data_IF_445219521096
#
_entry.id   IF_445219521096
#
_cell.length_a   1.000
_cell.length_b   1.000
_cell.length_c   1.000
_cell.angle_alpha   90.00
_cell.angle_beta   90.00
_cell.angle_gamma   90.00
#
_symmetry.space_group_name_H-M   'P 1'
#
loop_
_entity.id
_entity.type
_entity.pdbx_description
1 polymer ?
#
# COMPACT_ATOMS: atom_id res chain seq x y z
N UNK A 1 49.58 30.09 37.80
CA UNK A 1 48.12 30.47 38.54
C UNK A 1 46.54 30.24 37.93
N UNK A 2 45.95 29.17 38.63
CA UNK A 2 44.76 28.60 37.91
C UNK A 2 44.48 27.81 36.78
N UNK A 3 43.59 27.01 36.81
CA UNK A 3 42.75 25.96 37.53
C UNK A 3 42.00 25.45 36.57
N UNK A 4 42.23 23.69 37.05
CA UNK A 4 41.28 22.74 36.52
C UNK A 4 39.66 23.56 36.36
N UNK A 5 39.20 22.52 35.21
CA UNK A 5 37.85 21.51 35.44
C UNK A 5 37.54 20.83 34.55
N UNK A 6 37.21 19.66 35.10
CA UNK A 6 36.56 17.98 34.21
C UNK A 6 35.20 18.61 33.82
N UNK A 7 34.49 18.00 32.95
CA UNK A 7 33.20 17.00 33.03
C UNK A 7 32.48 18.08 32.11
N UNK A 8 31.25 17.86 31.12
CA UNK A 8 30.67 16.93 31.34
C UNK A 8 30.16 16.16 29.80
N UNK A 9 29.80 14.93 29.65
CA UNK A 9 29.06 14.60 28.07
C UNK A 9 28.37 15.16 27.90
N UNK A 10 27.47 15.68 26.80
CA UNK A 10 25.80 15.45 26.04
C UNK A 10 26.27 14.50 25.14
N UNK A 11 25.77 13.17 24.95
CA UNK A 11 25.79 12.48 23.72
C UNK A 11 25.24 13.01 22.17
N UNK A 12 25.44 12.85 20.90
CA UNK A 12 25.31 12.96 20.17
C UNK A 12 24.27 12.09 19.98
N UNK A 13 22.77 13.31 20.23
CA UNK A 13 21.77 12.00 19.90
C UNK A 13 21.73 11.58 18.44
N UNK A 14 21.69 10.08 18.38
CA UNK A 14 21.92 9.25 16.85
C UNK A 14 20.80 10.04 16.16
N UNK A 15 20.55 10.76 14.98
CA UNK A 15 19.18 10.78 14.36
C UNK A 15 19.22 10.53 13.41
N UNK A 16 19.85 8.59 13.77
CA UNK A 16 19.62 7.56 12.43
C UNK A 16 18.56 6.96 12.21
N UNK A 17 17.63 6.96 12.97
CA UNK A 17 16.07 5.66 12.44
C UNK A 17 14.63 6.64 12.77
N UNK A 18 14.35 8.04 12.14
CA UNK A 18 13.52 8.82 12.26
C UNK A 18 12.53 8.53 10.65
N UNK A 19 11.27 7.84 10.63
CA UNK A 19 10.89 7.69 9.66
C UNK A 19 10.71 9.40 9.33
N UNK A 20 11.16 9.04 7.85
CA UNK A 20 10.89 10.05 6.51
C UNK A 20 10.22 11.06 6.50
N UNK A 21 10.16 12.38 7.37
CA UNK A 21 9.49 13.55 6.45
C UNK A 21 9.71 13.60 5.32
N UNK A 22 8.18 13.41 4.06
CA UNK A 22 8.46 13.78 2.58
C UNK A 22 7.50 15.01 2.73
N UNK A 23 8.09 16.24 2.33
CA UNK A 23 7.26 17.35 1.98
C UNK A 23 6.51 18.01 3.31
N UNK A 24 7.08 17.30 4.44
CA UNK A 24 6.67 17.87 6.16
C UNK A 24 5.66 17.36 6.47
N UNK A 25 5.25 16.03 5.57
CA UNK A 25 4.50 14.83 6.27
C UNK A 25 4.50 13.40 6.85
N UNK A 26 4.27 13.48 8.28
CA UNK A 26 4.84 12.46 9.17
C UNK A 26 4.21 10.99 8.60
N UNK A 27 5.11 9.81 8.43
CA UNK A 27 4.50 8.50 7.49
C UNK A 27 4.52 8.04 8.65
N UNK A 28 4.82 8.30 10.25
CA UNK A 28 3.79 7.68 11.27
C UNK A 28 2.88 7.66 11.37
N UNK A 29 2.22 6.96 12.08
CA UNK A 29 0.76 6.37 12.50
C UNK A 29 0.03 5.50 11.46
N UNK A 30 -1.10 4.98 11.44
CA UNK A 30 -1.96 4.20 11.13
C UNK A 30 -2.03 4.64 9.19
N UNK A 31 -1.92 3.83 8.57
CA UNK A 31 -2.02 4.03 6.99
C UNK A 31 -3.17 3.33 6.51
N UNK A 32 -4.43 4.00 5.61
CA UNK A 32 -5.25 2.81 5.46
C UNK A 32 -5.04 2.59 3.80
N UNK A 33 -4.89 1.16 3.37
CA UNK A 33 -4.68 0.74 2.33
C UNK A 33 -5.62 0.19 1.55
N UNK A 34 -5.74 0.40 0.47
CA UNK A 34 -6.86 -0.35 -0.68
C UNK A 34 -5.71 -1.09 -1.49
N UNK A 35 -6.75 -2.71 -1.28
CA UNK A 35 -6.11 -3.36 -2.43
C UNK A 35 -6.57 -3.56 -3.50
N UNK A 36 -6.33 -3.58 -4.64
CA UNK A 36 -7.29 -3.65 -5.80
C UNK A 36 -6.62 -4.86 -6.61
N UNK A 37 -7.72 -5.82 -6.68
CA UNK A 37 -7.50 -7.24 -7.76
C UNK A 37 -7.90 -6.84 -8.82
N UNK A 38 -7.25 -7.22 -9.96
CA UNK A 38 -7.84 -6.69 -11.40
C UNK A 38 -8.08 -7.82 -12.62
N UNK A 39 -8.65 -7.88 -13.06
CA UNK A 39 -9.02 -9.12 -14.11
C UNK A 39 -9.08 -8.08 -15.20
N UNK A 40 -8.81 -8.40 -16.41
CA UNK A 40 -8.25 -7.32 -17.49
C UNK A 40 -9.42 -7.92 -18.49
N UNK A 41 -9.66 -7.46 -20.00
CA UNK A 41 -10.35 -7.06 -20.75
C UNK A 41 -9.78 -8.93 -21.62
N UNK A 42 -8.90 -9.63 -21.02
CA UNK A 42 -8.64 -10.97 -21.74
C UNK A 42 -8.76 -11.84 -20.60
N UNK A 43 -9.78 -11.36 -19.60
CA UNK A 43 -9.67 -12.43 -18.40
C UNK A 43 -9.03 -13.11 -17.25
N UNK A 44 -7.45 -11.87 -17.81
CA UNK A 44 -6.69 -12.16 -17.04
C UNK A 44 -6.09 -11.70 -15.12
N UNK A 45 -6.62 -12.59 -14.96
CA UNK A 45 -6.18 -12.35 -13.00
C UNK A 45 -5.25 -13.05 -12.29
N UNK A 46 -4.74 -12.58 -11.31
CA UNK A 46 -3.76 -13.31 -10.21
C UNK A 46 -4.88 -14.39 -9.40
N UNK A 47 -4.38 -15.97 -9.76
CA UNK A 47 -4.89 -16.93 -9.08
C UNK A 47 -5.38 -16.78 -7.70
N UNK A 48 -4.62 -16.01 -6.72
CA UNK A 48 -5.21 -15.90 -5.47
C UNK A 48 -6.60 -15.04 -5.32
N UNK A 49 -6.73 -15.41 -4.46
CA UNK A 49 -8.27 -14.72 -4.15
C UNK A 49 -8.20 -13.91 -3.26
N UNK A 50 -9.33 -12.77 -2.93
CA UNK A 50 -9.26 -11.64 -2.22
C UNK A 50 -8.84 -11.58 -0.73
N UNK A 51 -9.20 -13.31 -0.07
CA UNK A 51 -9.28 -13.30 1.07
C UNK A 51 -7.44 -13.50 1.24
N UNK A 52 -7.00 -14.26 0.92
CA UNK A 52 -5.69 -14.50 0.36
C UNK A 52 -4.61 -13.11 0.53
N UNK A 53 -5.35 -12.39 -0.54
CA UNK A 53 -4.36 -11.14 -0.57
C UNK A 53 -4.78 -10.22 0.55
N UNK A 54 -5.76 -10.11 1.55
CA UNK A 54 -6.29 -9.91 2.71
C UNK A 54 -4.99 -10.13 3.69
N UNK A 55 -5.12 -11.38 3.62
CA UNK A 55 -4.10 -12.04 4.77
C UNK A 55 -3.07 -11.51 4.29
N UNK A 56 -1.97 -11.59 3.26
CA UNK A 56 -0.91 -11.40 3.11
C UNK A 56 -0.12 -9.58 2.85
N UNK A 57 -1.62 -8.95 3.23
CA UNK A 57 -1.27 -7.59 3.30
C UNK A 57 -1.45 -7.17 4.66
N UNK A 58 -2.30 -7.39 5.37
CA UNK A 58 -2.83 -7.34 6.75
C UNK A 58 -2.93 -7.95 7.47
N UNK A 59 -2.88 -9.50 7.69
CA UNK A 59 -2.75 -10.55 8.41
C UNK A 59 -4.65 -10.79 9.04
N UNK A 60 -5.24 -10.87 8.24
CA UNK A 60 -6.63 -10.91 8.62
C UNK A 60 -6.49 -12.47 8.93
N UNK A 61 -6.01 -13.49 8.74
CA UNK A 61 -6.37 -14.75 9.61
C UNK A 61 -4.93 -15.36 9.85
N UNK A 62 -4.21 -15.75 9.33
CA UNK A 62 -3.08 -16.79 10.29
C UNK A 62 -1.52 -16.72 9.58
N UNK A 63 -1.59 -15.94 8.44
CA UNK A 63 -0.06 -15.25 8.37
C UNK A 63 0.63 -14.52 9.07
N UNK A 64 1.33 -14.98 9.59
CA UNK A 64 1.88 -14.10 10.76
C UNK A 64 3.18 -13.13 10.80
N UNK A 65 3.59 -13.60 8.80
CA UNK A 65 4.83 -12.30 8.45
C UNK A 65 4.06 -11.92 6.92
N UNK A 66 3.37 -10.81 7.50
CA UNK A 66 2.67 -10.08 6.20
C UNK A 66 3.20 -8.62 6.05
N UNK A 67 2.58 -7.94 5.03
CA UNK A 67 3.21 -6.12 4.68
C UNK A 67 2.51 -5.27 6.16
N UNK A 68 1.58 -5.83 6.69
CA UNK A 68 1.75 -5.01 8.10
C UNK A 68 2.85 -5.18 9.01
N UNK A 69 2.82 -6.58 9.32
CA UNK A 69 4.05 -7.08 10.39
C UNK A 69 4.94 -6.54 10.08
N UNK A 70 5.09 -6.51 8.53
CA UNK A 70 6.84 -6.30 8.44
C UNK A 70 7.24 -4.97 8.28
N UNK A 71 6.31 -4.00 7.93
CA UNK A 71 6.24 -2.84 7.75
C UNK A 71 6.20 -2.63 9.63
N UNK A 72 5.41 -2.30 10.29
CA UNK A 72 5.36 -2.25 11.47
C UNK A 72 6.93 -3.02 12.53
N UNK A 73 7.19 -3.90 12.19
CA UNK A 73 8.68 -4.50 12.79
C UNK A 73 9.72 -3.88 12.09
N UNK A 74 9.64 -3.14 10.71
CA UNK A 74 10.72 -2.49 10.55
C UNK A 74 10.93 -0.92 11.28
N UNK A 75 9.55 -0.09 10.58
CA UNK A 75 8.89 0.77 11.33
C UNK A 75 9.26 1.24 13.23
N UNK A 76 9.20 0.24 13.65
CA UNK A 76 9.24 0.40 15.36
C UNK A 76 7.77 0.28 16.17
N UNK A 77 6.86 -0.11 14.97
CA UNK A 77 6.03 0.33 15.59
C UNK A 77 5.23 1.76 14.95
N UNK A 78 5.91 2.66 14.27
CA UNK A 78 5.94 3.81 14.08
C UNK A 78 4.86 3.98 12.88
N UNK A 79 4.23 3.01 12.00
CA UNK A 79 3.92 2.44 10.46
C UNK A 79 2.97 1.52 10.52
N UNK A 80 1.83 1.55 10.66
CA UNK A 80 0.96 0.57 10.89
C UNK A 80 -0.05 0.62 9.66
N UNK A 81 -0.15 -0.31 8.78
CA UNK A 81 -0.88 -0.72 7.81
C UNK A 81 -2.37 -1.34 8.05
N UNK A 82 -3.25 -0.55 7.95
CA UNK A 82 -4.95 -1.24 8.19
C UNK A 82 -5.05 -1.46 6.44
N UNK A 83 -6.55 -2.21 6.70
CA UNK A 83 -7.38 -2.48 5.82
C UNK A 83 -8.54 -1.03 5.75
N UNK A 84 -8.39 -0.52 4.12
CA UNK A 84 -9.22 0.04 4.01
C UNK A 84 -10.37 -0.15 4.02
N UNK A 85 -11.43 0.92 4.81
CA UNK A 85 -12.59 0.52 5.00
C UNK A 85 -13.60 1.32 3.68
N UNK A 86 -14.52 -0.41 3.41
CA UNK A 86 -15.11 -0.34 1.73
C UNK A 86 -16.45 -0.42 1.91
N UNK A 87 -16.95 -0.28 1.16
CA UNK A 87 -18.95 -0.27 0.94
C UNK A 87 -19.19 -1.71 1.48
N UNK A 88 -20.11 -2.73 2.20
CA UNK A 88 -19.88 -3.98 2.12
C UNK A 88 -20.06 -4.69 0.85
N UNK A 89 -21.50 -4.11 0.29
CA UNK A 89 -21.32 -4.77 -1.57
C UNK A 89 -20.30 -4.65 -2.30
N UNK A 90 -19.52 -3.88 -2.18
CA UNK A 90 -18.09 -3.62 -2.95
C UNK A 90 -16.89 -4.09 -2.20
N UNK A 91 -17.17 -4.76 -1.32
CA UNK A 91 -15.66 -5.27 -0.57
C UNK A 91 -15.75 -6.80 -0.76
N UNK A 92 -14.81 -7.37 -1.29
CA UNK A 92 -14.59 -8.62 -1.35
C UNK A 92 -13.65 -9.15 -0.42
N UNK A 93 -12.83 -8.20 0.37
CA UNK A 93 -12.35 -8.95 1.62
C UNK A 93 -12.03 -7.55 2.75
N UNK A 94 -11.00 -7.69 3.69
CA UNK A 94 -11.07 -6.78 4.67
C UNK A 94 -9.93 -5.50 3.50
N UNK A 95 -9.84 -4.77 3.20
CA UNK A 95 -9.18 -3.77 1.97
C UNK A 95 -9.21 -4.03 1.29
N UNK A 96 -9.74 -5.26 0.39
CA UNK A 96 -9.72 -5.55 -0.43
C UNK A 96 -11.14 -5.38 -1.85
N UNK A 97 -10.95 -4.81 -2.88
CA UNK A 97 -11.76 -4.26 -4.26
C UNK A 97 -11.02 -5.26 -5.12
N UNK A 98 -12.44 -5.90 -6.07
CA UNK A 98 -12.16 -6.65 -7.25
C UNK A 98 -13.13 -5.77 -7.72
N UNK A 99 -11.93 -5.58 -9.15
CA UNK A 99 -12.92 -5.00 -10.48
C UNK A 99 -12.08 -5.81 -11.65
N UNK A 100 -13.22 -5.75 -12.61
CA UNK A 100 -13.00 -5.82 -13.94
C UNK A 100 -12.45 -5.04 -15.06
N UNK A 101 -11.67 -4.80 -15.34
CA UNK A 101 -11.12 -3.71 -16.49
C UNK A 101 -11.65 -4.10 -17.78
N UNK A 102 -12.45 -3.08 -18.90
CA UNK A 102 -12.61 -3.75 -20.10
C UNK A 102 -11.29 -3.35 -21.22
N UNK A 103 -10.62 -2.99 -20.92
CA UNK A 103 -9.00 -2.60 -21.51
C UNK A 103 -8.22 -4.13 -21.24
N UNK A 104 -7.62 -4.44 -22.40
CA UNK A 104 -6.52 -5.64 -22.54
C UNK A 104 -5.35 -4.65 -21.93
N UNK A 105 -5.08 -5.21 -20.78
CA UNK A 105 -3.56 -4.41 -20.21
C UNK A 105 -2.58 -4.74 -21.01
N UNK A 106 -2.22 -5.76 -21.57
CA UNK A 106 -1.30 -6.32 -22.55
C UNK A 106 -0.99 -5.10 -23.62
N UNK A 107 -1.97 -4.73 -24.04
CA UNK A 107 -1.93 -4.34 -25.74
C UNK A 107 -2.17 -2.72 -25.12
N UNK A 108 -2.06 -1.91 -24.40
CA UNK A 108 -1.81 -0.72 -23.79
C UNK A 108 0.11 -0.43 -24.07
N UNK A 109 -0.01 0.66 -24.69
CA UNK A 109 1.51 1.43 -24.45
C UNK A 109 1.44 2.65 -23.80
N UNK A 110 1.75 1.60 -22.31
CA UNK A 110 2.27 3.27 -21.37
C UNK A 110 1.75 2.83 -20.45
N UNK A 111 2.49 3.01 -19.10
CA UNK A 111 2.13 2.54 -17.60
C UNK A 111 1.34 3.76 -17.33
N UNK A 112 1.34 4.90 -17.97
CA UNK A 112 0.15 6.11 -17.60
C UNK A 112 -1.28 5.62 -17.89
N UNK A 113 -1.56 5.16 -19.09
CA UNK A 113 -2.75 4.73 -19.93
C UNK A 113 -3.17 3.65 -19.37
N UNK A 114 -2.19 2.80 -18.69
CA UNK A 114 -2.72 1.43 -17.87
C UNK A 114 -3.40 1.41 -16.08
N UNK A 115 -2.42 2.54 -15.83
CA UNK A 115 -2.81 3.37 -14.31
C UNK A 115 -4.12 4.11 -14.63
N UNK A 116 -4.47 5.21 -15.40
CA UNK A 116 -5.72 5.85 -15.81
C UNK A 116 -6.69 4.71 -16.18
N UNK A 117 -6.48 3.90 -16.88
CA UNK A 117 -7.76 2.71 -17.06
C UNK A 117 -7.98 2.17 -15.62
N UNK A 118 -7.18 1.61 -15.10
CA UNK A 118 -7.43 1.10 -13.40
C UNK A 118 -8.18 2.06 -12.83
N UNK A 119 -7.45 3.78 -12.53
CA UNK A 119 -7.90 4.41 -11.73
C UNK A 119 -9.43 4.54 -12.01
N UNK A 120 -9.78 4.85 -13.34
CA UNK A 120 -10.54 5.18 -13.89
C UNK A 120 -12.29 3.76 -13.29
N UNK A 121 -11.72 2.67 -13.43
CA UNK A 121 -12.32 2.13 -13.21
C UNK A 121 -12.82 2.24 -11.82
N UNK A 122 -11.71 1.86 -10.73
CA UNK A 122 -11.70 2.15 -9.20
C UNK A 122 -13.07 2.78 -8.63
N UNK A 123 -12.65 4.23 -9.19
CA UNK A 123 -13.89 5.86 -9.35
C UNK A 123 -15.20 5.38 -9.69
N UNK A 124 -15.49 4.45 -10.92
CA UNK A 124 -16.45 4.81 -10.85
C UNK A 124 -16.87 3.22 -10.13
N UNK A 125 -16.45 2.30 -9.76
CA UNK A 125 -16.98 1.17 -8.72
C UNK A 125 -17.40 2.00 -7.35
N UNK A 126 -16.34 3.16 -6.70
CA UNK A 126 -16.52 3.50 -5.49
C UNK A 126 -17.28 4.89 -5.28
N UNK A 127 -17.61 5.55 -6.57
CA UNK A 127 -17.68 6.76 -6.73
C UNK A 127 -17.29 8.06 -6.25
N UNK A 128 -15.98 7.63 -6.48
CA UNK A 128 -14.62 8.69 -5.52
C UNK A 128 -14.06 8.84 -6.56
N UNK A 129 -13.33 10.41 -6.26
CA UNK A 129 -11.67 10.13 -6.72
C UNK A 129 -10.61 9.83 -5.78
N UNK A 130 -9.59 9.13 -6.51
CA UNK A 130 -8.55 8.81 -6.07
C UNK A 130 -7.61 9.78 -5.33
N UNK A 131 -6.95 9.78 -4.25
CA UNK A 131 -6.73 8.35 -3.75
C UNK A 131 -7.86 7.97 -2.43
N UNK A 132 -8.95 9.09 -2.22
CA UNK A 132 -9.64 9.62 -1.71
C UNK A 132 -9.58 9.48 -0.08
N UNK A 133 -9.78 8.52 0.88
CA UNK A 133 -9.59 8.67 1.97
C UNK A 133 -8.35 6.96 1.99
N UNK A 134 -7.81 7.26 1.39
CA UNK A 134 -7.19 5.91 1.54
C UNK A 134 -5.78 6.65 1.43
N UNK A 135 -4.42 6.18 2.30
CA UNK A 135 -3.34 6.70 2.37
C UNK A 135 -2.52 5.78 1.07
N UNK A 136 -3.16 4.83 0.33
CA UNK A 136 -2.07 3.93 -0.55
C UNK A 136 -3.00 3.28 -1.23
N UNK A 137 -2.88 2.91 -2.66
CA UNK A 137 -3.58 2.23 -3.52
C UNK A 137 -2.78 0.54 -3.74
N UNK A 138 -2.85 -0.49 -3.70
CA UNK A 138 -1.89 -1.43 -4.27
C UNK A 138 -2.59 -2.15 -5.19
N UNK A 139 -2.09 -2.20 -6.39
CA UNK A 139 -3.05 -2.85 -7.83
C UNK A 139 -2.07 -4.08 -8.05
N UNK A 140 -3.00 -4.96 -7.75
CA UNK A 140 -2.85 -6.28 -8.08
C UNK A 140 -3.13 -6.95 -9.76
N UNK A 141 -2.05 -7.04 -10.49
CA UNK A 141 -2.29 -7.35 -12.11
C UNK A 141 -1.41 -9.30 -11.84
N UNK A 142 -2.16 -9.71 -13.20
CA UNK A 142 -1.30 -10.98 -13.71
C UNK A 142 -0.01 -10.95 -13.52
N UNK A 143 0.33 -10.07 -15.00
CA UNK A 143 1.76 -9.70 -15.50
C UNK A 143 1.99 -8.41 -14.79
N UNK A 144 3.35 -8.05 -15.12
CA UNK A 144 4.19 -6.48 -15.51
C UNK A 144 3.47 -6.20 -16.68
N UNK A 145 2.64 -5.37 -17.00
CA UNK A 145 2.20 -4.70 -18.04
C UNK A 145 3.20 -3.39 -18.66
N UNK A 146 3.43 -3.42 -19.72
CA UNK A 146 4.58 -2.07 -19.45
C UNK A 146 5.51 -1.81 -18.70
N UNK A 147 5.31 -2.28 -17.59
CA UNK A 147 6.14 -1.50 -16.38
C UNK A 147 5.21 -1.33 -14.87
N UNK A 148 4.06 -1.04 -15.47
CA UNK A 148 3.19 -1.42 -14.54
C UNK A 148 2.83 -3.01 -14.14
N UNK A 149 3.87 -3.55 -12.83
CA UNK A 149 3.55 -4.38 -12.23
C UNK A 149 2.85 -4.20 -10.46
N UNK A 150 1.69 -5.11 -10.83
CA UNK A 150 1.32 -5.28 -9.15
C UNK A 150 2.54 -5.91 -7.89
N UNK A 151 1.85 -6.20 -6.51
CA UNK A 151 2.52 -6.74 -5.66
C UNK A 151 2.69 -8.06 -6.03
N UNK A 152 3.59 -8.66 -5.89
CA UNK A 152 3.77 -10.08 -6.57
C UNK A 152 4.15 -11.01 -5.36
#
# INVERSE_FOLDING_TARGET
>A
HKKEKKDNGKGKKNSRRELQYLNGENRAGTKNYLVVRITDGDDKVRSENAATMSDDVFGTATDPINLKSQMEACSYNKLIVEPADLPEDKKAAAGVLEITVEAKLDSINGVDLVENAVTQKIQDELGITLPGDFDQVLYIVEDCYVGFCGYA
#
